data_IF_387559577237
#
_entry.id   IF_387559577237
#
_cell.length_a   1.000
_cell.length_b   1.000
_cell.length_c   1.000
_cell.angle_alpha   90.00
_cell.angle_beta   90.00
_cell.angle_gamma   90.00
#
_symmetry.space_group_name_H-M   'P 1'
#
loop_
_entity.id
_entity.type
_entity.pdbx_description
1 polymer ?
#
# COMPACT_ATOMS: atom_id res chain seq x y z
N UNK A 1 -13.95 9.44 5.96
CA UNK A 1 -12.67 8.55 5.66
C UNK A 1 -11.39 8.80 6.16
N UNK A 2 -10.49 7.97 6.82
CA UNK A 2 -8.96 7.91 7.21
C UNK A 2 -8.47 6.40 6.35
N UNK A 3 -7.59 6.88 6.28
CA UNK A 3 -6.27 5.89 4.85
C UNK A 3 -5.14 6.28 5.60
N UNK A 4 -4.49 5.28 5.84
CA UNK A 4 -2.88 4.54 6.20
C UNK A 4 -2.20 4.39 5.39
N UNK A 5 -0.82 4.10 5.59
CA UNK A 5 -0.06 3.44 4.46
C UNK A 5 1.56 3.70 5.78
N UNK A 6 2.24 2.67 6.11
CA UNK A 6 3.65 2.01 6.51
C UNK A 6 4.03 0.86 5.49
N UNK A 7 5.42 1.46 5.19
CA UNK A 7 6.14 0.45 4.86
C UNK A 7 6.38 0.28 3.52
N UNK A 8 5.96 1.30 3.04
CA UNK A 8 5.82 1.34 1.31
C UNK A 8 6.81 2.37 0.84
N UNK A 9 7.76 2.36 -0.44
CA UNK A 9 8.46 3.01 -0.97
C UNK A 9 8.82 4.00 -0.20
N UNK A 10 8.75 5.56 0.41
CA UNK A 10 9.41 6.31 0.99
C UNK A 10 8.50 6.39 2.02
N UNK A 11 7.64 5.65 2.38
CA UNK A 11 6.81 5.58 3.47
C UNK A 11 7.27 4.62 4.47
N UNK A 12 8.04 4.91 5.29
CA UNK A 12 8.97 4.26 6.47
C UNK A 12 7.69 4.34 7.75
N UNK A 13 7.47 5.24 8.15
CA UNK A 13 7.01 5.03 9.26
C UNK A 13 5.23 5.24 9.06
N UNK A 14 4.51 4.84 9.39
CA UNK A 14 2.86 5.23 9.55
C UNK A 14 2.20 6.73 8.92
N UNK A 15 1.81 6.91 8.19
CA UNK A 15 0.96 8.13 7.39
C UNK A 15 0.05 7.67 7.89
N UNK A 16 -0.79 8.83 8.20
CA UNK A 16 -2.21 9.13 8.02
C UNK A 16 -3.21 9.99 7.02
N UNK A 17 -4.10 10.27 6.56
CA UNK A 17 -4.25 11.02 5.59
C UNK A 17 -6.33 10.92 5.98
N UNK A 18 -6.45 12.23 6.05
CA UNK A 18 -8.44 11.82 6.48
C UNK A 18 -8.72 12.71 4.59
N UNK A 19 -9.66 11.34 4.33
CA UNK A 19 -10.02 12.12 3.02
C UNK A 19 -11.85 12.28 3.49
N UNK A 20 -11.98 13.30 2.97
CA UNK A 20 -13.23 14.23 3.24
C UNK A 20 -13.68 14.80 2.06
N UNK A 21 -14.43 15.20 1.33
CA UNK A 21 -15.05 16.25 0.22
C UNK A 21 -13.87 16.64 -0.85
N UNK A 22 -13.37 17.47 -1.17
CA UNK A 22 -12.60 17.58 -2.18
C UNK A 22 -11.24 17.54 -1.52
N UNK A 23 -10.21 16.28 -1.54
CA UNK A 23 -9.00 16.22 -0.86
C UNK A 23 -7.79 16.43 -2.05
N UNK A 24 -6.87 17.39 -1.72
CA UNK A 24 -5.91 17.55 -3.12
C UNK A 24 -4.36 17.03 -2.05
N UNK A 25 -4.06 16.55 -2.75
CA UNK A 25 -2.81 15.61 -2.32
C UNK A 25 -1.40 16.42 -3.19
N UNK A 26 -1.14 17.60 -2.11
CA UNK A 26 -0.10 18.30 -2.93
C UNK A 26 1.40 18.43 -2.60
N UNK A 27 2.56 18.95 -2.87
CA UNK A 27 3.87 18.98 -2.33
C UNK A 27 4.96 18.55 -3.42
N UNK A 28 5.95 18.94 -3.20
CA UNK A 28 7.32 18.76 -3.93
C UNK A 28 7.62 17.09 -4.57
N UNK A 29 7.88 17.29 -5.67
CA UNK A 29 8.23 16.19 -6.52
C UNK A 29 9.26 15.06 -5.66
N UNK A 30 8.34 13.50 -5.80
CA UNK A 30 9.22 12.87 -4.64
C UNK A 30 8.36 12.67 -3.56
N UNK A 31 8.03 13.96 -2.75
CA UNK A 31 7.40 13.82 -2.06
C UNK A 31 6.64 12.86 -0.88
N UNK A 32 6.43 11.92 -1.57
CA UNK A 32 5.85 10.52 -1.49
C UNK A 32 4.23 10.22 -1.80
N UNK A 33 3.61 11.64 -2.39
CA UNK A 33 2.20 11.43 -2.65
C UNK A 33 1.71 10.21 -3.27
N UNK A 34 2.27 10.00 -4.59
CA UNK A 34 2.10 8.81 -5.55
C UNK A 34 2.92 7.65 -4.65
N UNK A 35 3.49 7.50 -3.57
CA UNK A 35 3.76 6.44 -2.95
C UNK A 35 2.81 5.69 -1.72
N UNK A 36 1.95 6.88 -1.21
CA UNK A 36 0.88 6.72 -0.32
C UNK A 36 -0.65 6.20 -1.36
N UNK A 37 -0.37 6.42 -2.56
CA UNK A 37 -1.77 6.26 -3.38
C UNK A 37 -1.84 5.10 -4.00
N UNK A 38 -0.43 4.68 -3.94
CA UNK A 38 -0.08 3.21 -4.78
C UNK A 38 -0.66 2.18 -4.27
N UNK A 39 -0.43 1.70 -2.89
CA UNK A 39 -0.67 0.68 -1.89
C UNK A 39 -2.50 0.14 -2.39
N UNK A 40 -3.38 1.31 -2.49
CA UNK A 40 -5.02 1.24 -2.67
C UNK A 40 -4.98 1.05 -4.24
N UNK A 41 -4.41 1.51 -5.08
CA UNK A 41 -4.49 1.33 -6.35
C UNK A 41 -4.00 -0.51 -6.46
N UNK A 42 -3.03 -0.79 -6.09
CA UNK A 42 -2.60 -2.12 -6.13
C UNK A 42 -3.92 -3.30 -5.91
N UNK A 43 -4.66 -2.69 -4.41
CA UNK A 43 -5.71 -3.23 -3.73
C UNK A 43 -6.81 -3.18 -5.05
N UNK A 44 -7.30 -2.34 -5.54
CA UNK A 44 -8.12 -1.92 -6.18
C UNK A 44 -8.26 -2.97 -7.47
N UNK A 45 -7.21 -2.61 -8.23
CA UNK A 45 -6.87 -3.73 -9.51
C UNK A 45 -6.47 -5.42 -8.83
N UNK A 46 -6.38 -5.55 -7.72
CA UNK A 46 -6.58 -6.85 -6.99
C UNK A 46 -7.77 -7.50 -6.99
N UNK A 47 -8.59 -6.64 -6.66
CA UNK A 47 -10.20 -6.77 -6.14
C UNK A 47 -10.50 -6.97 -7.51
N UNK A 48 -10.99 -6.19 -8.32
CA UNK A 48 -11.27 -5.95 -9.19
C UNK A 48 -10.70 -7.30 -10.81
N UNK A 49 -9.62 -7.62 -10.44
CA UNK A 49 -9.43 -8.92 -11.37
C UNK A 49 -10.45 -10.15 -11.06
N UNK A 50 -11.11 -10.82 -12.03
CA UNK A 50 -11.83 -11.65 -11.51
C UNK A 50 -11.32 -12.83 -11.47
N UNK A 51 -9.90 -13.13 -11.82
CA UNK A 51 -9.48 -14.08 -11.91
C UNK A 51 -8.85 -14.16 -10.17
N UNK A 52 -8.89 -15.08 -9.31
CA UNK A 52 -8.36 -15.05 -7.32
C UNK A 52 -7.03 -15.65 -7.44
N UNK A 53 -6.33 -15.20 -7.96
CA UNK A 53 -4.95 -15.40 -7.66
C UNK A 53 -4.18 -15.24 -6.22
N UNK A 54 -5.00 -15.76 -5.32
CA UNK A 54 -4.51 -15.34 -3.92
C UNK A 54 -3.78 -14.33 -3.56
N UNK A 55 -2.73 -13.53 -4.52
CA UNK A 55 -1.76 -12.48 -4.87
C UNK A 55 -2.38 -11.34 -4.61
N UNK A 56 -1.56 -10.33 -4.57
CA UNK A 56 -1.56 -9.18 -4.85
C UNK A 56 -1.05 -9.05 -6.32
N UNK A 57 -1.99 -8.10 -7.18
CA UNK A 57 -1.49 -7.78 -8.56
C UNK A 57 -0.64 -7.17 -8.62
N UNK A 58 0.38 -7.02 -8.98
CA UNK A 58 1.80 -5.86 -9.02
C UNK A 58 1.56 -5.04 -10.49
N UNK A 59 1.23 -5.90 -11.46
CA UNK A 59 1.56 -5.19 -12.89
C UNK A 59 -0.05 -4.93 -13.21
N UNK A 60 -0.95 -4.02 -13.27
CA UNK A 60 -1.67 -3.80 -13.82
C UNK A 60 -2.75 -2.36 -14.49
N UNK A 61 -3.14 -1.94 -14.78
CA UNK A 61 -3.59 -0.77 -14.80
C UNK A 61 -3.41 0.34 -14.25
N UNK A 62 -3.84 0.49 -12.65
CA UNK A 62 -3.99 1.14 -11.94
C UNK A 62 -2.62 1.19 -11.02
N UNK A 63 -1.64 0.28 -11.46
CA UNK A 63 0.16 0.27 -10.56
C UNK A 63 0.67 -1.16 -11.17
N UNK A 64 1.89 -0.48 -12.45
CA UNK A 64 2.82 -1.06 -12.96
C UNK A 64 4.23 -1.14 -12.18
N UNK A 65 4.37 -2.28 -10.96
CA UNK A 65 5.46 -2.66 -10.82
C UNK A 65 5.72 -3.93 -11.14
N UNK A 66 7.20 -3.85 -11.54
CA UNK A 66 7.77 -4.95 -12.13
C UNK A 66 8.65 -5.94 -10.88
N UNK A 67 8.53 -5.38 -10.01
CA UNK A 67 9.77 -6.16 -8.49
C UNK A 67 9.02 -5.86 -7.59
N UNK A 68 8.16 -6.97 -6.72
CA UNK A 68 7.89 -7.02 -5.39
C UNK A 68 8.53 -6.45 -4.91
N UNK A 69 10.21 -6.25 -4.52
CA UNK A 69 11.01 -5.44 -3.60
C UNK A 69 11.16 -4.54 -3.85
N UNK A 70 10.46 -3.44 -4.97
CA UNK A 70 10.21 -2.19 -4.90
C UNK A 70 9.27 -1.37 -3.71
N UNK A 71 8.27 -2.33 -3.34
CA UNK A 71 7.04 -2.40 -2.70
C UNK A 71 7.83 -1.94 -1.18
N UNK A 72 8.40 -2.77 -0.80
CA UNK A 72 9.23 -2.27 0.86
C UNK A 72 9.76 -1.13 0.83
N UNK A 73 9.21 -0.28 1.88
CA UNK A 73 10.73 0.76 1.66
C UNK A 73 12.21 0.93 1.73
N UNK A 74 12.96 1.51 1.34
CA UNK A 74 14.27 1.83 1.77
C UNK A 74 14.52 2.56 2.61
N UNK A 75 13.97 3.67 3.22
CA UNK A 75 14.06 4.39 3.97
C UNK A 75 14.89 4.09 5.09
N UNK A 76 16.47 4.49 5.30
CA UNK A 76 17.45 3.88 6.60
C UNK A 76 16.51 3.96 7.67
N UNK A 77 16.76 3.16 8.48
CA UNK A 77 16.47 2.42 9.67
C UNK A 77 15.03 1.84 9.70
N UNK A 78 14.05 1.94 8.47
CA UNK A 78 13.62 0.81 8.47
C UNK A 78 13.71 -0.68 8.07
N UNK A 79 13.30 -1.65 9.10
CA UNK A 79 14.17 -2.91 9.29
C UNK A 79 12.87 -3.71 8.72
N UNK A 80 11.93 -3.44 8.60
CA UNK A 80 10.73 -4.42 8.51
C UNK A 80 10.62 -4.61 7.10
N UNK A 81 10.21 -5.99 6.59
CA UNK A 81 10.30 -6.61 5.62
C UNK A 81 8.30 -6.80 5.11
N UNK A 82 7.80 -5.97 5.34
CA UNK A 82 6.52 -5.55 5.07
C UNK A 82 5.71 -4.30 5.08
N UNK A 83 4.90 -3.70 4.59
CA UNK A 83 3.98 -3.16 4.11
C UNK A 83 2.39 -3.00 4.79
N UNK A 84 1.64 -2.08 5.37
CA UNK A 84 0.80 -2.22 5.79
C UNK A 84 -0.43 -0.83 5.04
N UNK A 85 -1.30 -1.50 4.65
CA UNK A 85 -2.84 -0.38 4.56
C UNK A 85 -3.69 -0.21 5.27
N UNK A 86 -4.14 1.08 6.13
CA UNK A 86 -5.53 0.86 6.68
C UNK A 86 -6.38 1.75 5.73
N UNK A 87 -7.81 1.31 6.45
CA UNK A 87 -9.12 2.16 6.03
C UNK A 87 -9.53 2.16 7.52
N UNK A 88 -10.37 3.41 7.57
CA UNK A 88 -11.29 3.86 9.13
C UNK A 88 -12.42 4.64 8.88
N UNK A 89 -13.54 4.21 9.03
CA UNK A 89 -14.73 4.81 8.81
C UNK A 89 -15.63 4.75 9.88
N UNK A 90 -16.40 5.52 10.07
CA UNK A 90 -17.48 5.56 11.64
C UNK A 90 -17.38 4.30 12.10
N UNK A 91 -17.86 3.13 10.98
CA UNK A 91 -17.87 1.63 12.11
C UNK A 91 -17.41 0.93 11.20
N UNK A 92 -16.39 0.94 10.66
CA UNK A 92 -15.48 0.03 10.23
C UNK A 92 -14.55 0.37 10.10
N UNK A 93 -13.42 -0.62 10.81
CA UNK A 93 -11.60 -0.37 10.75
C UNK A 93 -11.60 -1.75 9.80
N UNK A 94 -10.55 -1.58 8.62
CA UNK A 94 -9.94 -2.85 7.75
C UNK A 94 -8.56 -2.25 7.62
N UNK A 95 -7.36 -3.19 8.01
CA UNK A 95 -6.00 -3.38 7.89
C UNK A 95 -5.81 -4.32 7.50
N UNK A 96 -4.86 -4.17 6.54
CA UNK A 96 -4.42 -5.24 5.52
C UNK A 96 -2.67 -4.68 5.70
N UNK A 97 -2.44 -6.35 6.29
CA UNK A 97 -0.46 -6.48 6.30
C UNK A 97 -0.31 -6.76 5.08
N UNK A 98 1.04 -7.18 4.59
CA UNK A 98 1.51 -7.19 3.92
C UNK A 98 2.95 -8.12 4.05
N UNK A 99 3.79 -9.23 3.66
CA UNK A 99 5.49 -9.42 3.64
C UNK A 99 5.95 -9.61 2.81
N UNK A 100 6.98 -9.44 2.62
CA UNK A 100 8.11 -9.56 1.97
C UNK A 100 8.53 -10.89 2.15
N UNK A 101 8.47 -11.79 1.55
CA UNK A 101 9.64 -12.65 1.48
C UNK A 101 10.94 -13.33 0.28
N UNK A 102 12.03 -13.50 0.48
CA UNK A 102 12.54 -13.63 -0.88
C UNK A 102 12.08 -14.83 -1.21
N UNK A 103 12.46 -14.97 -2.50
CA UNK A 103 11.68 -16.06 -3.43
C UNK A 103 10.28 -16.43 -3.82
N UNK A 104 9.72 -16.20 -2.63
CA UNK A 104 8.35 -15.62 -3.11
C UNK A 104 7.41 -14.93 -3.08
N UNK A 105 8.49 -13.26 -3.21
CA UNK A 105 7.57 -12.31 -3.24
C UNK A 105 6.66 -11.65 -2.41
N UNK A 106 5.78 -11.09 -2.22
CA UNK A 106 4.39 -9.71 -1.62
C UNK A 106 3.34 -11.01 -1.41
N UNK A 107 3.57 -11.70 0.42
CA UNK A 107 2.25 -12.33 1.01
C UNK A 107 1.09 -11.54 1.77
N UNK A 108 0.23 -11.96 2.07
CA UNK A 108 -0.44 -11.61 2.88
C UNK A 108 -0.23 -11.88 4.02
N UNK A 109 -0.08 -11.25 5.51
CA UNK A 109 0.65 -11.43 6.55
C UNK A 109 -0.58 -11.22 7.74
N UNK A 110 -1.48 -10.49 7.66
CA UNK A 110 -3.05 -10.36 8.26
C UNK A 110 -3.68 -9.13 7.91
N UNK A 111 -4.93 -9.61 7.77
CA UNK A 111 -6.18 -8.37 7.33
C UNK A 111 -6.58 -8.69 8.55
N UNK A 112 -7.24 -7.24 9.27
CA UNK A 112 -7.92 -7.01 10.71
C UNK A 112 -8.87 -5.77 10.35
#
# INVERSE_FOLDING_TARGET
>A
MRLSVEGYKSIASKQELNFDGLTILSGANSSGKSSFMQPFLILKQTIENHYDSGTLILYGENAKLTDSAQIISKVPGYNKKSFSVSMVNDNHNCTASYKYKRGVGIQVDTIR
#
